data_IF_852228496085
#
_entry.id   IF_852228496085
#
_cell.length_a   1.000
_cell.length_b   1.000
_cell.length_c   1.000
_cell.angle_alpha   90.00
_cell.angle_beta   90.00
_cell.angle_gamma   90.00
#
_symmetry.space_group_name_H-M   'P 1'
#
loop_
_entity.id
_entity.type
_entity.pdbx_description
1 polymer ?
#
# COMPACT_ATOMS: atom_id res chain seq x y z
N UNK A 1 -6.33 8.90 13.52
CA UNK A 1 -6.97 7.92 13.31
C UNK A 1 -6.93 7.12 11.88
N UNK A 2 -7.01 5.99 11.89
CA UNK A 2 -7.23 5.51 10.59
C UNK A 2 -8.60 4.85 10.32
N UNK A 3 -8.95 5.09 8.96
CA UNK A 3 -9.32 4.53 7.98
C UNK A 3 -9.55 3.10 7.33
N UNK A 4 -9.59 1.90 7.60
CA UNK A 4 -9.90 0.85 7.13
C UNK A 4 -10.37 -0.11 6.35
N UNK A 5 -10.60 -0.39 5.16
CA UNK A 5 -10.99 -1.42 3.94
C UNK A 5 -10.11 -2.84 3.62
N UNK A 6 -10.98 -4.11 3.97
CA UNK A 6 -10.42 -5.25 3.97
C UNK A 6 -11.18 -5.88 2.99
N UNK A 7 -10.55 -6.56 1.60
CA UNK A 7 -10.61 -7.20 0.27
C UNK A 7 -10.50 -8.56 0.14
N UNK A 8 -11.64 -9.37 0.18
CA UNK A 8 -11.40 -10.63 -0.28
C UNK A 8 -10.87 -11.20 -1.47
N UNK A 9 -10.15 -10.86 -2.55
CA UNK A 9 -9.78 -11.14 -3.59
C UNK A 9 -10.33 -12.60 -3.79
N UNK A 10 -11.10 -12.63 -4.99
CA UNK A 10 -11.21 -13.97 -6.10
C UNK A 10 -10.48 -14.78 -7.26
N UNK A 11 -10.31 -15.69 -7.58
CA UNK A 11 -9.95 -16.10 -8.72
C UNK A 11 -11.17 -16.03 -9.49
N UNK A 12 -10.55 -16.50 -11.00
CA UNK A 12 -11.43 -16.47 -12.33
C UNK A 12 -12.49 -16.88 -12.04
N UNK A 13 -12.79 -18.19 -11.44
CA UNK A 13 -13.80 -18.58 -10.78
C UNK A 13 -15.08 -17.98 -10.07
N UNK A 14 -14.70 -16.61 -9.38
CA UNK A 14 -15.41 -15.94 -8.35
C UNK A 14 -14.91 -17.13 -7.07
N UNK A 15 -14.07 -17.64 -6.84
CA UNK A 15 -14.13 -18.30 -5.41
C UNK A 15 -12.91 -17.91 -4.54
N UNK A 16 -13.04 -17.37 -3.20
CA UNK A 16 -12.20 -16.48 -2.05
C UNK A 16 -10.96 -17.17 -2.43
N UNK A 17 -9.60 -16.34 -2.82
CA UNK A 17 -8.34 -17.24 -2.82
C UNK A 17 -7.84 -17.64 -1.19
N UNK A 18 -7.93 -18.65 -1.41
CA UNK A 18 -7.67 -19.26 0.32
C UNK A 18 -6.40 -18.25 0.90
N UNK A 19 -6.39 -17.82 2.20
CA UNK A 19 -5.26 -16.96 2.64
C UNK A 19 -5.12 -16.13 2.16
N UNK A 20 -5.39 -15.35 0.75
CA UNK A 20 -4.91 -14.01 0.36
C UNK A 20 -6.21 -13.24 0.73
N UNK A 21 -5.83 -12.22 1.35
CA UNK A 21 -6.36 -10.81 1.74
C UNK A 21 -6.00 -9.39 1.50
N UNK A 22 -6.31 -8.52 1.25
CA UNK A 22 -5.65 -6.91 0.72
C UNK A 22 -6.52 -6.50 1.72
N UNK A 23 -5.73 -5.36 2.53
CA UNK A 23 -6.55 -4.14 3.38
C UNK A 23 -5.24 -2.85 3.25
N UNK A 24 -6.74 -1.85 2.75
CA UNK A 24 -6.32 -0.74 2.49
C UNK A 24 -6.41 0.19 3.77
N UNK A 25 -5.57 0.85 4.22
CA UNK A 25 -5.55 2.05 5.35
C UNK A 25 -5.01 3.39 4.18
N UNK A 26 -5.83 4.53 5.16
CA UNK A 26 -6.16 5.95 4.79
C UNK A 26 -5.87 6.28 6.35
N UNK A 27 -5.53 7.73 6.61
CA UNK A 27 -5.67 8.54 7.69
C UNK A 27 -5.50 9.60 7.09
N UNK A 28 -5.86 10.80 7.62
CA UNK A 28 -5.28 12.14 6.73
C UNK A 28 -4.42 12.83 7.00
N UNK A 29 -4.08 13.95 6.21
CA UNK A 29 -2.97 14.53 6.50
C UNK A 29 -2.90 14.90 7.77
N UNK A 30 -1.46 15.36 8.24
CA UNK A 30 -1.57 15.96 9.85
C UNK A 30 -0.26 16.24 10.07
N UNK A 31 0.91 16.59 8.89
CA UNK A 31 1.79 16.70 9.17
C UNK A 31 2.01 17.58 8.25
N UNK A 32 1.62 18.15 6.98
CA UNK A 32 2.09 19.46 6.40
C UNK A 32 1.45 20.56 6.93
N UNK A 33 2.03 21.66 6.20
CA UNK A 33 1.78 23.39 6.57
C UNK A 33 0.54 23.43 6.16
N UNK A 34 -0.41 24.05 6.77
CA UNK A 34 -1.80 24.73 6.46
C UNK A 34 -1.94 25.28 5.37
N UNK A 35 -0.28 25.99 4.67
CA UNK A 35 -0.93 26.65 3.55
C UNK A 35 0.16 25.74 2.26
N UNK A 36 0.56 24.29 2.54
CA UNK A 36 0.56 23.53 1.44
C UNK A 36 -0.47 22.88 0.26
N UNK A 37 -0.21 23.78 -0.99
CA UNK A 37 -1.37 23.24 -1.63
C UNK A 37 -1.66 21.89 -2.32
N UNK A 38 -0.88 20.59 -1.26
CA UNK A 38 -0.74 19.75 -1.30
C UNK A 38 -0.76 18.78 -0.32
N UNK A 39 -1.75 17.84 -0.13
CA UNK A 39 -2.20 16.97 1.49
C UNK A 39 -1.66 15.77 0.83
N UNK A 40 -1.19 15.29 2.04
CA UNK A 40 -0.14 13.91 1.96
C UNK A 40 -0.22 12.51 3.03
N UNK A 41 -1.99 12.60 2.54
CA UNK A 41 -2.56 11.49 3.81
C UNK A 41 -1.54 10.00 3.66
N UNK A 42 -1.74 9.57 4.71
CA UNK A 42 -0.83 8.11 4.98
C UNK A 42 -2.07 7.04 4.46
N UNK A 43 -1.30 6.65 2.91
CA UNK A 43 -2.06 5.42 2.55
C UNK A 43 -0.87 4.20 2.47
N UNK A 44 -1.44 2.89 3.07
CA UNK A 44 -1.61 1.40 3.03
C UNK A 44 -2.12 0.63 2.39
N UNK A 45 -1.42 -0.18 1.23
CA UNK A 45 -1.81 -1.16 0.70
C UNK A 45 -1.50 -2.01 0.74
N UNK A 46 -2.18 -3.13 1.42
CA UNK A 46 -1.08 -4.57 2.22
C UNK A 46 -1.98 -5.82 1.09
N UNK A 47 -1.32 -6.66 0.90
CA UNK A 47 -1.39 -7.87 0.18
C UNK A 47 -0.86 -8.76 1.66
N UNK A 48 -1.69 -9.79 2.11
CA UNK A 48 -1.45 -10.60 2.98
C UNK A 48 -1.78 -11.81 2.02
N UNK A 49 -0.66 -13.22 2.30
CA UNK A 49 -1.13 -14.44 2.04
C UNK A 49 -1.19 -15.30 3.45
N UNK A 50 -1.79 -16.00 4.15
CA UNK A 50 -1.53 -16.68 5.12
C UNK A 50 -0.54 -15.71 6.42
N UNK A 51 -1.59 -14.88 6.56
CA UNK A 51 -1.69 -13.48 7.74
C UNK A 51 0.59 -12.89 7.20
N UNK A 52 0.50 -13.63 6.57
CA UNK A 52 1.99 -12.19 6.17
C UNK A 52 2.14 -11.81 5.06
N UNK A 53 2.28 -10.27 5.53
CA UNK A 53 2.34 -9.56 4.25
C UNK A 53 3.39 -9.77 2.76
N UNK A 54 2.80 -10.02 1.80
CA UNK A 54 3.49 -9.99 0.48
C UNK A 54 3.93 -9.06 -0.09
N UNK A 55 3.44 -8.48 0.41
CA UNK A 55 3.47 -7.25 -0.50
C UNK A 55 2.92 -5.91 -0.25
N UNK A 56 3.15 -4.54 0.20
CA UNK A 56 2.73 -3.67 0.02
C UNK A 56 2.72 -2.36 -0.16
N UNK A 57 2.24 -1.35 -0.37
CA UNK A 57 2.43 0.19 -0.57
C UNK A 57 2.32 1.30 0.27
N UNK A 58 3.30 1.93 0.19
CA UNK A 58 3.37 2.72 1.51
C UNK A 58 3.55 4.03 0.95
N UNK A 59 2.85 5.14 1.14
CA UNK A 59 2.77 6.22 0.22
C UNK A 59 3.12 7.91 0.82
N UNK A 60 3.34 7.44 2.57
CA UNK A 60 3.46 8.75 3.01
C UNK A 60 4.83 9.54 2.78
N UNK A 61 4.74 10.89 2.03
CA UNK A 61 5.63 11.32 1.90
C UNK A 61 7.08 11.74 2.38
N UNK A 62 7.30 12.06 3.70
CA UNK A 62 7.65 12.33 4.80
C UNK A 62 8.51 10.66 5.24
N UNK A 63 8.04 9.66 5.26
CA UNK A 63 8.07 8.11 5.70
C UNK A 63 9.89 8.09 4.89
N UNK A 64 10.61 7.33 5.68
CA UNK A 64 12.12 7.30 5.88
C UNK A 64 12.54 5.48 5.59
N UNK A 65 11.97 4.60 5.00
CA UNK A 65 12.25 3.37 4.99
C UNK A 65 13.97 3.22 4.36
N UNK A 66 14.51 2.34 6.06
CA UNK A 66 16.10 1.73 5.61
C UNK A 66 16.18 0.01 5.41
N UNK A 67 16.76 -0.11 4.09
CA UNK A 67 16.50 -1.65 3.60
C UNK A 67 18.17 -2.25 4.71
N UNK A 68 17.60 -3.14 5.56
CA UNK A 68 18.70 -3.31 6.50
C UNK A 68 19.51 -4.70 6.06
N UNK A 69 19.06 -5.42 4.81
CA UNK A 69 19.50 -6.31 3.82
C UNK A 69 19.33 -6.00 2.52
N UNK A 70 20.61 -6.28 1.77
CA UNK A 70 21.17 -6.25 0.46
C UNK A 70 20.52 -6.94 -0.70
N UNK A 71 20.45 -6.69 -1.22
CA UNK A 71 19.76 -7.80 -2.91
C UNK A 71 19.89 -7.67 -3.84
N UNK A 72 19.92 -8.34 -4.50
CA UNK A 72 20.65 -8.31 -6.13
C UNK A 72 19.22 -7.79 -6.61
N UNK A 73 18.74 -6.80 -7.04
CA UNK A 73 18.07 -5.54 -7.89
C UNK A 73 17.59 -4.15 -8.22
N UNK A 74 17.57 -4.06 -9.68
CA UNK A 74 18.35 -2.86 -10.20
C UNK A 74 17.67 -1.64 -9.24
N UNK A 75 16.69 -1.44 -9.08
CA UNK A 75 15.97 -0.22 -7.98
C UNK A 75 16.16 -0.49 -6.34
N UNK A 76 17.22 -1.18 -5.71
CA UNK A 76 17.89 -1.30 -5.16
C UNK A 76 18.59 -0.58 -4.45
N UNK A 77 18.00 0.87 -2.98
CA UNK A 77 18.37 1.39 -2.44
C UNK A 77 18.48 1.42 -0.68
N UNK A 78 19.76 1.35 -0.55
CA UNK A 78 19.74 1.33 1.12
C UNK A 78 18.69 2.40 1.86
N UNK A 79 18.03 3.56 1.39
CA UNK A 79 17.46 4.39 1.99
C UNK A 79 16.97 4.74 1.20
N UNK A 80 15.31 4.52 1.33
CA UNK A 80 14.02 5.68 0.58
C UNK A 80 13.62 6.13 1.21
N UNK A 81 13.42 7.48 0.66
CA UNK A 81 12.21 8.52 0.57
C UNK A 81 11.06 8.76 0.04
N UNK A 82 9.70 8.59 0.90
CA UNK A 82 8.84 9.36 0.27
C UNK A 82 8.35 7.69 0.00
N UNK A 83 6.82 7.80 -1.36
CA UNK A 83 6.08 6.61 -1.35
C UNK A 83 7.35 5.40 -1.90
N UNK A 84 6.97 4.37 -1.68
CA UNK A 84 7.88 2.97 -1.79
C UNK A 84 6.73 2.04 -1.48
N UNK A 85 7.28 0.71 -2.03
CA UNK A 85 6.97 -0.90 -2.13
C UNK A 85 7.37 -1.76 -1.71
N UNK A 86 7.05 -2.24 -0.91
CA UNK A 86 7.20 -3.66 -0.13
C UNK A 86 7.35 -5.20 -0.50
N UNK A 87 8.04 -5.70 -0.76
CA UNK A 87 8.08 -7.26 -1.63
C UNK A 87 8.52 -8.37 -0.50
N UNK A 88 8.32 -9.60 0.02
CA UNK A 88 8.53 -10.57 0.73
C UNK A 88 9.72 -10.90 -0.02
N UNK A 89 10.91 -11.30 0.53
CA UNK A 89 11.91 -11.63 -0.29
C UNK A 89 12.98 -12.85 0.96
N UNK A 90 12.34 -14.16 0.70
CA UNK A 90 13.06 -15.32 1.59
C UNK A 90 14.50 -15.37 1.82
N UNK A 91 15.32 -15.20 1.07
CA UNK A 91 16.38 -14.81 1.35
C UNK A 91 16.88 -13.55 2.34
N UNK A 92 15.91 -12.83 2.85
CA UNK A 92 15.88 -11.65 3.43
C UNK A 92 15.51 -11.80 5.01
N UNK A 93 14.94 -13.14 5.46
CA UNK A 93 14.40 -13.91 6.01
C UNK A 93 13.89 -13.16 7.24
N UNK A 94 14.63 -13.68 8.47
CA UNK A 94 13.56 -13.16 9.97
C UNK A 94 14.33 -11.24 10.00
N UNK A 95 15.37 -10.68 9.58
CA UNK A 95 16.11 -9.80 9.24
C UNK A 95 15.39 -8.67 8.48
N UNK A 96 14.45 -8.62 8.12
CA UNK A 96 13.83 -7.59 7.20
C UNK A 96 12.33 -7.32 7.57
N UNK A 97 11.65 -6.21 8.32
CA UNK A 97 10.34 -6.02 7.95
C UNK A 97 10.48 -5.48 6.26
N UNK A 98 10.77 -6.58 5.11
CA UNK A 98 10.65 -6.36 4.05
C UNK A 98 11.21 -5.83 3.30
N UNK A 99 11.64 -5.98 2.13
CA UNK A 99 12.62 -4.79 1.41
C UNK A 99 11.61 -3.93 0.41
N UNK A 100 12.10 -2.75 0.74
CA UNK A 100 11.10 -1.91 0.06
C UNK A 100 11.98 -1.04 -1.23
N UNK A 101 11.12 -0.49 -2.30
CA UNK A 101 12.09 0.05 -3.72
C UNK A 101 11.32 1.38 -3.85
N UNK A 102 11.73 2.50 -4.23
CA UNK A 102 10.50 3.42 -4.28
C UNK A 102 9.85 3.32 -5.41
N UNK A 103 9.03 3.92 -5.51
CA UNK A 103 7.64 4.37 -6.34
C UNK A 103 7.95 5.34 -7.49
N UNK A 104 8.33 5.27 -8.04
CA UNK A 104 8.93 6.10 -9.50
C UNK A 104 7.69 6.60 -10.51
N UNK A 105 6.50 6.14 -10.03
CA UNK A 105 5.46 6.36 -11.63
C UNK A 105 4.47 7.61 -10.74
N UNK A 106 4.73 8.60 -11.51
CA UNK A 106 4.27 9.80 -11.08
C UNK A 106 2.62 9.80 -10.54
N UNK A 107 2.46 9.56 -9.06
CA UNK A 107 1.02 9.60 -8.65
C UNK A 107 1.16 10.64 -7.68
N UNK A 108 -0.33 11.35 -7.55
CA UNK A 108 -0.48 12.41 -6.49
C UNK A 108 -0.44 11.84 -5.29
N UNK A 109 0.12 12.34 -4.13
CA UNK A 109 0.56 11.73 -2.61
C UNK A 109 -0.93 11.65 -2.19
N UNK A 110 -1.73 12.46 -3.05
CA UNK A 110 -3.37 11.89 -2.17
C UNK A 110 -4.30 11.48 -3.27
N UNK A 111 -3.44 10.90 -4.50
CA UNK A 111 -4.23 10.11 -4.95
C UNK A 111 -4.40 8.65 -4.73
N UNK A 112 -5.26 7.78 -4.26
CA UNK A 112 -5.71 6.90 -3.02
C UNK A 112 -5.98 5.68 -4.08
N UNK A 113 -6.79 5.89 -5.46
CA UNK A 113 -7.01 5.41 -6.75
C UNK A 113 -5.84 4.94 -7.46
N UNK A 114 -4.99 6.19 -7.82
CA UNK A 114 -3.47 5.73 -8.66
C UNK A 114 -2.71 4.77 -7.62
N UNK A 115 -2.67 4.82 -6.26
CA UNK A 115 -1.97 3.95 -5.59
C UNK A 115 -2.41 2.24 -5.81
N UNK A 116 -3.46 2.14 -5.55
CA UNK A 116 -4.55 1.04 -6.08
C UNK A 116 -4.34 0.36 -7.39
N UNK A 117 -4.53 1.41 -8.38
CA UNK A 117 -3.88 1.20 -9.83
C UNK A 117 -2.76 0.46 -9.87
N UNK A 118 -1.38 1.24 -8.83
CA UNK A 118 0.06 0.78 -8.90
C UNK A 118 -0.20 -0.32 -8.29
N UNK A 119 -0.86 -0.96 -7.22
CA UNK A 119 -0.78 -2.19 -6.46
C UNK A 119 -1.76 -3.45 -7.23
N UNK A 120 -2.97 -2.76 -7.93
CA UNK A 120 -3.04 -4.11 -8.71
C UNK A 120 -1.72 -4.07 -9.68
N UNK A 121 -1.78 -3.41 -10.00
CA UNK A 121 -0.95 -3.65 -11.78
C UNK A 121 0.65 -4.70 -11.47
N UNK A 122 0.72 -4.33 -9.67
CA UNK A 122 2.17 -5.22 -9.45
C UNK A 122 2.26 -6.65 -9.79
N UNK A 123 0.71 -6.71 -8.76
CA UNK A 123 -0.07 -8.34 -8.51
C UNK A 123 -0.95 -8.72 -9.42
N UNK A 124 -1.03 -8.40 -10.73
CA UNK A 124 -1.55 -8.63 -11.73
C UNK A 124 -3.34 -8.70 -11.40
N UNK A 125 -3.90 -8.08 -11.05
CA UNK A 125 -5.06 -8.23 -9.96
C UNK A 125 -5.80 -6.99 -11.18
N UNK A 126 -7.12 -8.06 -11.60
CA UNK A 126 -8.25 -7.60 -12.35
C UNK A 126 -9.44 -7.02 -11.49
N UNK A 127 -10.04 -5.44 -11.37
CA UNK A 127 -11.05 -5.85 -10.72
C UNK A 127 -12.29 -4.65 -11.69
N UNK A 128 -13.52 -4.86 -11.65
CA UNK A 128 -14.87 -4.26 -11.47
C UNK A 128 -15.21 -3.29 -10.52
N UNK A 129 -15.48 -1.94 -11.31
CA UNK A 129 -15.82 -1.17 -9.87
C UNK A 129 -14.90 0.26 -9.52
N UNK A 130 -14.97 0.84 -8.55
CA UNK A 130 -14.20 1.56 -7.66
C UNK A 130 -14.00 1.42 -6.01
N UNK A 131 -12.81 1.89 -5.60
CA UNK A 131 -12.59 1.67 -4.29
C UNK A 131 -13.34 2.72 -3.53
N UNK A 132 -13.47 2.07 -2.50
CA UNK A 132 -14.27 3.63 -1.23
C UNK A 132 -13.74 4.38 -1.44
N UNK A 133 -13.95 5.76 -1.41
CA UNK A 133 -13.16 6.94 -1.09
C UNK A 133 -13.10 7.01 0.11
N UNK A 134 -11.96 7.92 1.07
CA UNK A 134 -12.19 7.56 2.28
C UNK A 134 -13.28 9.18 3.36
N UNK A 135 -13.18 9.96 2.73
CA UNK A 135 -14.38 10.95 2.35
C UNK A 135 -15.74 11.33 1.87
N UNK A 136 -15.69 10.10 1.21
CA UNK A 136 -17.21 10.49 -0.08
C UNK A 136 -18.81 9.73 1.36
N UNK A 137 -19.68 10.87 1.28
CA UNK A 137 -20.85 10.54 1.98
C UNK A 137 -21.46 8.71 1.98
N UNK A 138 -21.14 7.87 0.79
CA UNK A 138 -21.10 6.80 0.85
C UNK A 138 -19.81 5.86 1.30
N UNK A 139 -18.85 6.25 1.87
CA UNK A 139 -17.60 5.10 1.78
C UNK A 139 -18.08 4.44 3.09
N UNK A 140 -19.41 4.18 2.89
CA UNK A 140 -19.60 3.30 4.34
C UNK A 140 -18.90 1.53 4.38
N UNK A 141 -17.62 1.31 3.33
CA UNK A 141 -16.88 0.32 3.60
C UNK A 141 -15.82 0.70 4.15
N UNK A 142 -15.42 1.61 4.30
CA UNK A 142 -14.27 2.18 4.95
C UNK A 142 -14.41 2.48 6.68
N UNK A 143 -14.46 1.48 7.18
CA UNK A 143 -14.48 1.55 8.80
C UNK A 143 -13.36 2.08 9.85
N UNK A 144 -13.30 2.16 10.90
CA UNK A 144 -12.52 2.76 12.04
C UNK A 144 -12.12 1.53 12.18
N UNK A 145 -10.76 0.87 12.34
CA UNK A 145 -9.93 -0.46 12.58
C UNK A 145 -10.41 -0.19 14.10
N UNK A 146 -11.29 -1.23 14.68
CA UNK A 146 -11.59 -1.54 16.18
C UNK A 146 -10.97 -3.18 16.48
#
# INVERSE_FOLDING_TARGET
>A
MWLQAHIIPLDEDCIPIQGLKFELKWKPDQDSEPDDPISYPKINIIAFYHNKRVFAVDTYHFDKHTNSYKVDHPKYQDIIYGAHYHVYYEEAGYYSDRIAFPIEDDINPDDLVGYWNYFCKHLNITYSGRIPLPLEDESGQMGFGI
#
